data_IF_494344024014
#
_entry.id   IF_494344024014
#
_cell.length_a   1.000
_cell.length_b   1.000
_cell.length_c   1.000
_cell.angle_alpha   90.00
_cell.angle_beta   90.00
_cell.angle_gamma   90.00
#
_symmetry.space_group_name_H-M   'P 1'
#
loop_
_entity.id
_entity.type
_entity.pdbx_description
1 polymer ?
#
# COMPACT_ATOMS: atom_id res chain seq x y z
N UNK A 1 24.26 -19.83 31.92
CA UNK A 1 25.00 -19.31 30.35
C UNK A 1 23.96 -20.67 29.30
N UNK A 2 23.10 -19.43 29.08
CA UNK A 2 22.14 -20.06 27.48
C UNK A 2 22.54 -19.63 26.36
N UNK A 3 23.04 -20.49 25.54
CA UNK A 3 23.84 -19.59 24.32
C UNK A 3 22.47 -19.72 23.44
N UNK A 4 22.06 -18.34 22.86
CA UNK A 4 21.35 -17.84 22.02
C UNK A 4 21.53 -18.54 20.66
N UNK A 5 20.03 -19.12 19.99
CA UNK A 5 20.18 -19.44 18.35
C UNK A 5 20.12 -18.30 17.89
N UNK A 6 21.15 -17.95 17.18
CA UNK A 6 21.13 -17.09 16.04
C UNK A 6 20.72 -17.64 14.81
N UNK A 7 19.47 -17.23 14.15
CA UNK A 7 19.11 -17.67 13.11
C UNK A 7 19.74 -17.68 11.81
N UNK A 8 20.46 -18.85 11.36
CA UNK A 8 21.37 -17.95 9.95
C UNK A 8 21.21 -17.97 8.76
N UNK A 9 21.52 -16.83 8.20
CA UNK A 9 21.04 -16.13 7.07
C UNK A 9 21.83 -17.35 6.27
N UNK A 10 20.92 -17.69 5.71
CA UNK A 10 21.37 -18.62 4.28
C UNK A 10 21.47 -18.17 3.02
N UNK A 11 22.94 -17.78 3.14
CA UNK A 11 23.36 -17.59 1.61
C UNK A 11 24.02 -18.52 0.53
N UNK A 12 23.26 -18.77 -0.34
CA UNK A 12 23.63 -19.74 -1.47
C UNK A 12 23.86 -18.05 -2.15
N UNK A 13 24.83 -18.00 -3.02
CA UNK A 13 25.16 -16.97 -3.65
C UNK A 13 25.85 -15.53 -3.40
N UNK A 14 26.95 -15.60 -2.81
CA UNK A 14 27.75 -14.48 -2.26
C UNK A 14 27.56 -12.53 -2.35
N UNK A 15 26.09 -12.52 -2.53
CA UNK A 15 25.56 -11.38 -2.38
C UNK A 15 24.25 -11.78 -1.50
N UNK A 16 24.30 -10.30 -0.14
CA UNK A 16 23.20 -10.73 0.50
C UNK A 16 21.73 -9.60 -0.31
N UNK A 17 20.86 -10.27 0.11
CA UNK A 17 19.31 -10.02 -0.49
C UNK A 17 18.90 -8.20 -0.38
N UNK A 18 20.20 -7.80 0.62
CA UNK A 18 19.95 -6.29 0.78
C UNK A 18 20.55 -5.93 -0.51
N UNK A 19 21.39 -5.87 -0.58
CA UNK A 19 22.44 -5.50 -2.01
C UNK A 19 21.68 -6.35 -3.49
N UNK A 20 21.22 -7.04 -3.32
CA UNK A 20 20.67 -7.59 -4.34
C UNK A 20 19.50 -6.33 -4.70
N UNK A 21 18.97 -6.20 -4.05
CA UNK A 21 17.44 -5.42 -3.78
C UNK A 21 18.00 -4.29 -4.63
N UNK A 22 18.95 -3.81 -3.52
CA UNK A 22 19.50 -2.34 -4.27
C UNK A 22 20.24 -1.99 -5.33
N UNK A 23 20.43 -3.46 -6.41
CA UNK A 23 20.61 -3.12 -7.81
C UNK A 23 19.57 -3.41 -8.54
N UNK A 24 18.62 -4.14 -8.03
CA UNK A 24 17.45 -3.79 -8.77
C UNK A 24 16.63 -2.30 -8.67
N UNK A 25 16.59 -2.34 -7.94
CA UNK A 25 16.40 -0.78 -7.48
C UNK A 25 17.15 0.50 -8.29
N UNK A 26 18.11 0.60 -8.40
CA UNK A 26 18.86 1.18 -8.96
C UNK A 26 18.73 1.41 -10.35
N UNK A 27 18.66 -0.39 -10.76
CA UNK A 27 18.21 -0.39 -12.46
C UNK A 27 16.91 -0.05 -12.54
N UNK A 28 16.48 -0.53 -12.02
CA UNK A 28 14.93 -0.02 -12.46
C UNK A 28 14.32 1.06 -12.45
N UNK A 29 14.90 1.89 -11.66
CA UNK A 29 14.59 3.54 -11.37
C UNK A 29 15.80 4.26 -12.48
N UNK A 30 16.73 3.64 -13.10
CA UNK A 30 17.45 4.59 -13.98
C UNK A 30 17.01 4.01 -15.10
N UNK A 31 16.16 2.75 -15.36
CA UNK A 31 15.22 2.71 -16.95
C UNK A 31 14.45 3.62 -16.81
N UNK A 32 13.47 3.51 -15.79
CA UNK A 32 12.37 4.35 -15.68
C UNK A 32 12.67 5.39 -16.77
N UNK A 33 13.25 6.58 -15.76
CA UNK A 33 14.24 7.82 -15.94
C UNK A 33 14.76 8.45 -18.02
N UNK A 34 14.99 7.02 -17.91
CA UNK A 34 15.43 6.80 -19.70
C UNK A 34 14.23 6.35 -20.39
N UNK A 35 13.44 5.79 -19.62
CA UNK A 35 12.51 5.63 -20.63
C UNK A 35 11.39 7.48 -20.90
N UNK A 36 10.84 8.04 -20.10
CA UNK A 36 10.53 9.43 -19.96
C UNK A 36 11.16 9.89 -20.75
N UNK A 37 12.11 9.88 -21.01
CA UNK A 37 13.00 10.79 -21.74
C UNK A 37 12.90 10.52 -23.11
N UNK A 38 13.34 8.85 -23.57
CA UNK A 38 13.65 8.71 -24.70
C UNK A 38 12.88 8.57 -26.14
N UNK A 39 13.38 7.89 -26.96
CA UNK A 39 11.57 7.88 -28.53
C UNK A 39 10.72 6.64 -28.35
N UNK A 40 11.42 5.66 -27.17
CA UNK A 40 11.17 4.09 -27.36
C UNK A 40 9.33 3.94 -27.09
N UNK A 41 8.84 3.38 -27.63
CA UNK A 41 7.29 3.31 -27.08
C UNK A 41 6.64 1.62 -27.51
N UNK A 42 8.21 0.87 -26.81
CA UNK A 42 7.24 -0.74 -26.96
C UNK A 42 6.57 -1.12 -26.60
N UNK A 43 5.78 -1.62 -26.20
CA UNK A 43 4.86 -2.93 -25.86
C UNK A 43 5.13 -3.71 -24.74
N UNK A 44 6.49 -4.18 -24.81
CA UNK A 44 7.19 -5.26 -24.70
C UNK A 44 7.85 -4.99 -23.04
N UNK A 45 7.58 -5.43 -21.57
CA UNK A 45 7.45 -5.36 -20.60
C UNK A 45 9.64 -5.46 -20.38
N UNK A 46 10.13 -4.56 -19.91
CA UNK A 46 11.72 -4.30 -19.72
C UNK A 46 11.86 -5.09 -18.68
N UNK A 47 12.87 -6.17 -19.32
CA UNK A 47 13.80 -7.46 -18.23
C UNK A 47 14.64 -6.65 -17.61
N UNK A 48 14.67 -6.80 -16.34
CA UNK A 48 15.98 -6.20 -15.82
C UNK A 48 16.91 -7.07 -15.69
N UNK A 49 18.29 -6.77 -15.15
CA UNK A 49 19.28 -7.29 -15.24
C UNK A 49 19.67 -8.43 -14.06
N UNK A 50 19.59 -9.88 -14.35
CA UNK A 50 19.58 -10.96 -13.62
C UNK A 50 20.70 -10.76 -12.73
N UNK A 51 20.65 -10.91 -11.15
CA UNK A 51 22.54 -10.85 -10.91
C UNK A 51 22.87 -12.11 -10.20
N UNK A 52 21.22 -12.99 -10.01
CA UNK A 52 21.64 -14.32 -9.45
C UNK A 52 21.11 -15.51 -10.00
N UNK A 53 21.45 -16.58 -10.76
CA UNK A 53 21.15 -17.67 -11.51
C UNK A 53 19.51 -18.31 -10.92
N UNK A 54 19.81 -17.98 -9.27
CA UNK A 54 18.61 -18.27 -8.76
C UNK A 54 17.13 -17.40 -8.52
N UNK A 55 17.50 -16.07 -9.05
CA UNK A 55 16.95 -15.05 -9.04
C UNK A 55 15.56 -15.34 -10.30
N UNK A 56 14.39 -14.79 -10.20
CA UNK A 56 13.05 -15.21 -11.26
C UNK A 56 13.69 -14.02 -12.25
N UNK A 57 13.27 -14.21 -13.69
CA UNK A 57 13.43 -13.35 -14.52
C UNK A 57 12.13 -12.01 -13.76
N UNK A 58 13.06 -10.84 -13.50
CA UNK A 58 12.56 -9.69 -13.21
C UNK A 58 11.61 -8.85 -14.37
N UNK A 59 10.58 -7.70 -14.51
CA UNK A 59 10.34 -7.31 -15.31
C UNK A 59 9.86 -6.31 -14.69
N UNK A 60 10.00 -4.93 -15.22
CA UNK A 60 9.07 -3.64 -15.04
C UNK A 60 8.45 -2.95 -16.46
N UNK A 61 7.41 -2.06 -16.02
CA UNK A 61 6.39 -1.76 -17.33
C UNK A 61 7.52 -1.31 -18.44
N UNK A 62 6.82 -1.50 -19.47
CA UNK A 62 6.62 -1.04 -20.78
C UNK A 62 7.09 0.23 -21.25
N UNK A 63 8.09 0.17 -21.84
CA UNK A 63 7.94 1.83 -22.40
C UNK A 63 6.83 2.65 -22.77
N UNK A 64 5.71 1.82 -23.72
CA UNK A 64 4.46 2.65 -23.90
C UNK A 64 3.79 2.88 -22.41
N UNK A 65 3.76 1.81 -21.36
CA UNK A 65 3.57 2.22 -20.08
C UNK A 65 3.89 3.62 -19.34
N UNK A 66 5.02 3.89 -19.16
CA UNK A 66 5.45 4.69 -19.45
C UNK A 66 5.01 6.08 -19.72
N UNK A 67 4.96 6.29 -20.82
CA UNK A 67 4.09 7.40 -21.41
C UNK A 67 2.85 7.66 -22.19
N UNK A 68 2.24 6.33 -22.38
CA UNK A 68 0.59 6.79 -22.55
C UNK A 68 -0.01 6.50 -22.08
N UNK A 69 0.17 5.16 -20.85
CA UNK A 69 -0.77 4.90 -19.35
C UNK A 69 -0.70 5.62 -18.24
N UNK A 70 0.58 5.68 -17.69
CA UNK A 70 1.04 6.33 -16.42
C UNK A 70 1.83 7.65 -16.52
N UNK A 71 1.90 8.22 -17.16
CA UNK A 71 2.65 9.67 -17.95
C UNK A 71 3.03 10.48 -16.17
N UNK A 72 3.72 10.95 -15.86
CA UNK A 72 3.91 12.13 -15.03
C UNK A 72 3.24 13.05 -15.43
N UNK A 73 2.67 14.03 -14.06
CA UNK A 73 2.35 13.54 -12.88
C UNK A 73 1.61 12.36 -12.32
N UNK A 74 1.72 11.48 -11.59
CA UNK A 74 1.10 10.23 -11.32
C UNK A 74 -0.31 10.71 -10.14
N UNK A 75 -0.05 11.66 -9.59
CA UNK A 75 -1.19 12.32 -8.89
C UNK A 75 -0.86 13.85 -9.66
N UNK A 76 -1.81 14.10 -9.93
CA UNK A 76 -2.27 15.58 -11.07
C UNK A 76 -2.53 16.69 -10.01
N UNK A 77 -1.67 17.90 -10.07
CA UNK A 77 -1.97 19.09 -9.34
C UNK A 77 -1.75 18.91 -7.99
N UNK A 78 -0.42 17.85 -7.51
CA UNK A 78 -0.25 17.83 -6.40
C UNK A 78 0.13 18.86 -5.43
N UNK A 79 -0.73 19.71 -4.34
CA UNK A 79 -0.55 20.24 -3.05
C UNK A 79 -0.19 19.94 -1.98
N UNK A 80 0.44 20.68 -1.20
CA UNK A 80 0.86 20.16 0.63
C UNK A 80 -0.29 20.30 1.10
N UNK A 81 -1.03 19.71 1.62
CA UNK A 81 -2.45 19.94 2.46
C UNK A 81 -1.90 20.11 3.97
N UNK A 82 -1.93 21.87 4.19
CA UNK A 82 -1.72 21.75 5.97
C UNK A 82 -3.45 22.06 6.50
N UNK A 83 -3.40 21.09 7.98
CA UNK A 83 -4.51 21.46 8.41
C UNK A 83 -4.15 22.38 9.46
N UNK A 84 -5.04 23.08 10.54
CA UNK A 84 -4.96 24.10 10.92
C UNK A 84 -5.96 24.18 11.69
N UNK A 85 -6.03 23.39 13.44
CA UNK A 85 -5.23 23.24 14.02
C UNK A 85 -4.40 22.40 13.87
N UNK A 86 -3.22 21.70 13.40
CA UNK A 86 -2.49 20.61 13.51
C UNK A 86 -2.69 20.15 15.06
N UNK A 87 -2.76 18.72 14.25
CA UNK A 87 -3.09 17.18 15.56
C UNK A 87 -2.12 17.60 16.62
N UNK A 88 -2.65 17.24 18.14
CA UNK A 88 -1.41 17.65 19.40
C UNK A 88 -1.71 16.60 19.95
N UNK A 89 -2.41 15.35 19.69
CA UNK A 89 -2.46 14.42 20.30
C UNK A 89 -1.23 13.08 19.99
N UNK A 90 -1.28 11.83 20.68
CA UNK A 90 0.05 11.06 20.22
C UNK A 90 -0.63 9.86 19.52
N UNK A 91 -1.66 10.20 18.90
CA UNK A 91 -2.46 9.20 17.72
C UNK A 91 -1.25 8.93 16.84
N UNK A 92 -1.46 7.92 16.16
CA UNK A 92 -0.34 7.35 15.30
C UNK A 92 -1.70 6.43 14.14
N UNK A 93 -0.76 6.49 13.06
CA UNK A 93 -1.25 5.43 11.86
C UNK A 93 -0.47 4.28 11.65
N UNK A 94 -1.04 3.42 11.77
CA UNK A 94 -0.22 1.63 11.25
C UNK A 94 -0.01 2.13 9.54
N UNK A 95 1.21 2.10 9.14
CA UNK A 95 0.97 1.78 7.53
C UNK A 95 1.62 0.78 7.70
N UNK A 96 0.87 -0.36 6.78
CA UNK A 96 1.15 -1.54 6.77
C UNK A 96 1.72 -1.91 4.86
N UNK A 97 3.16 -2.20 4.82
CA UNK A 97 3.40 -2.40 3.66
C UNK A 97 4.17 -3.28 3.16
N UNK A 98 4.36 -3.47 2.55
CA UNK A 98 4.82 -5.19 1.49
C UNK A 98 6.98 -4.89 2.28
N UNK A 99 7.32 -5.68 2.53
CA UNK A 99 8.76 -6.42 2.19
C UNK A 99 9.17 -7.24 0.89
N UNK A 100 8.25 -7.70 0.02
CA UNK A 100 8.52 -8.43 -1.06
C UNK A 100 8.63 -7.46 -2.61
N UNK A 101 9.75 -7.10 -3.46
CA UNK A 101 10.07 -7.10 -4.46
C UNK A 101 9.45 -7.79 -5.37
N UNK A 102 9.09 -8.99 -5.57
CA UNK A 102 8.96 -10.16 -6.03
C UNK A 102 7.14 -10.65 -6.02
N UNK A 103 6.54 -10.11 -7.04
CA UNK A 103 4.98 -11.03 -7.50
C UNK A 103 5.12 -11.97 -8.72
N UNK A 104 4.90 -12.92 -8.08
CA UNK A 104 5.11 -14.04 -9.11
C UNK A 104 3.57 -13.71 -9.93
N UNK A 105 3.79 -14.40 -11.28
CA UNK A 105 2.55 -14.46 -12.03
C UNK A 105 2.51 -15.38 -12.66
N UNK A 106 1.23 -15.58 -13.47
CA UNK A 106 1.08 -17.27 -14.34
C UNK A 106 2.23 -17.17 -15.49
N UNK A 107 2.22 -18.14 -15.46
CA UNK A 107 3.51 -18.77 -16.49
C UNK A 107 4.76 -18.70 -16.12
N UNK A 108 5.30 -18.48 -14.51
CA UNK A 108 6.57 -18.35 -14.06
C UNK A 108 7.38 -16.95 -14.24
N UNK A 109 6.48 -15.84 -14.66
CA UNK A 109 7.36 -14.63 -15.06
C UNK A 109 6.92 -13.78 -13.44
N UNK A 110 7.77 -13.33 -12.97
CA UNK A 110 7.72 -12.19 -11.35
C UNK A 110 7.99 -10.99 -12.25
N UNK A 111 6.86 -9.81 -11.57
CA UNK A 111 6.64 -8.56 -11.50
C UNK A 111 7.46 -7.85 -10.53
N UNK A 112 8.51 -7.15 -10.87
CA UNK A 112 9.33 -6.43 -9.50
C UNK A 112 8.81 -5.13 -9.62
N UNK A 113 7.66 -5.24 -8.27
CA UNK A 113 7.08 -4.27 -7.57
C UNK A 113 7.65 -4.11 -6.44
N UNK A 114 6.64 -3.40 -5.09
CA UNK A 114 6.67 -2.74 -4.24
C UNK A 114 5.42 -2.03 -3.77
N UNK A 115 5.57 -0.92 -2.68
CA UNK A 115 4.81 -0.24 -2.51
C UNK A 115 4.82 0.99 -3.95
N UNK A 116 4.17 1.47 -4.39
CA UNK A 116 4.36 2.41 -5.21
C UNK A 116 4.35 3.81 -4.71
N UNK A 117 5.50 4.22 -5.19
CA UNK A 117 5.87 5.73 -4.47
C UNK A 117 4.78 6.90 -4.02
N UNK A 118 4.09 7.46 -5.38
CA UNK A 118 3.41 8.45 -4.73
C UNK A 118 1.88 7.80 -3.83
N UNK A 119 1.76 6.53 -3.98
CA UNK A 119 0.32 6.12 -3.07
C UNK A 119 0.90 5.95 -1.97
N UNK A 120 1.90 5.34 -1.44
CA UNK A 120 2.48 5.15 0.25
C UNK A 120 2.94 6.92 0.53
N UNK A 121 3.50 7.41 -0.45
CA UNK A 121 4.11 9.22 0.61
C UNK A 121 3.14 9.73 0.11
N UNK A 122 2.09 10.27 -1.06
CA UNK A 122 1.63 11.34 -0.77
C UNK A 122 0.16 11.49 0.24
N UNK A 123 0.15 10.31 0.71
CA UNK A 123 -0.54 10.38 1.44
C UNK A 123 -0.16 10.35 3.20
N UNK A 124 1.34 9.98 3.00
CA UNK A 124 1.95 10.32 4.48
C UNK A 124 2.42 11.65 4.75
N UNK A 125 2.62 12.79 3.80
CA UNK A 125 2.65 13.57 3.28
C UNK A 125 1.83 14.41 4.23
N UNK A 126 0.30 14.12 3.57
CA UNK A 126 -0.71 15.15 4.42
C UNK A 126 -0.91 14.46 5.55
N UNK A 127 -0.67 13.38 6.38
CA UNK A 127 -0.74 13.08 7.53
C UNK A 127 0.60 13.83 8.54
N UNK A 128 1.56 13.46 7.71
CA UNK A 128 2.77 14.58 8.47
C UNK A 128 2.54 15.85 8.72
N UNK A 129 2.09 16.25 7.34
CA UNK A 129 1.48 17.76 7.23
C UNK A 129 0.12 18.05 8.44
N UNK A 130 -0.44 17.46 8.94
CA UNK A 130 -1.69 17.46 10.04
C UNK A 130 -0.92 16.75 11.36
N UNK A 131 0.25 16.48 11.17
CA UNK A 131 1.14 16.50 12.97
C UNK A 131 0.68 14.69 13.00
N UNK A 132 0.65 13.94 12.44
CA UNK A 132 0.00 12.21 13.36
C UNK A 132 1.64 11.70 12.68
N UNK A 133 1.93 10.78 13.91
CA UNK A 133 2.97 9.65 13.86
C UNK A 133 2.54 8.78 13.07
N UNK A 134 3.64 8.18 13.00
CA UNK A 134 3.57 6.33 12.09
C UNK A 134 4.09 5.47 13.15
N UNK A 135 3.46 4.41 12.29
CA UNK A 135 4.13 2.90 13.22
C UNK A 135 4.18 2.43 10.99
N UNK A 136 5.58 1.81 10.78
CA UNK A 136 5.14 1.05 9.73
C UNK A 136 5.90 -0.59 10.12
N UNK A 137 4.96 -1.08 9.24
CA UNK A 137 5.12 -2.88 9.60
C UNK A 137 4.85 -3.92 8.22
N UNK A 138 5.67 -4.35 8.53
CA UNK A 138 6.07 -5.46 7.14
C UNK A 138 5.21 -7.51 8.24
N UNK A 139 4.74 -7.70 7.00
CA UNK A 139 4.53 -9.41 7.16
C UNK A 139 5.64 -9.98 8.60
N UNK A 140 7.16 -9.64 8.36
CA UNK A 140 8.38 -10.33 8.72
C UNK A 140 9.15 -9.33 9.03
N UNK A 141 9.03 -8.12 9.42
CA UNK A 141 10.43 -7.20 9.59
C UNK A 141 11.24 -6.76 8.65
N UNK A 142 10.77 -7.42 7.32
CA UNK A 142 12.08 -6.99 6.66
C UNK A 142 11.94 -5.58 6.27
N UNK A 143 13.21 -4.71 5.72
CA UNK A 143 12.89 -3.34 5.00
C UNK A 143 12.10 -3.70 3.84
N UNK A 144 11.00 -2.93 4.19
CA UNK A 144 9.72 -2.10 3.10
C UNK A 144 10.16 -1.97 1.81
N UNK A 145 9.87 -2.24 0.79
CA UNK A 145 10.00 -2.28 -0.80
C UNK A 145 9.52 -1.60 -1.32
N UNK A 146 10.04 -0.51 -2.18
CA UNK A 146 8.79 0.41 -3.13
C UNK A 146 9.12 0.16 -4.40
N UNK A 147 8.34 0.66 -5.33
CA UNK A 147 8.76 0.56 -7.15
C UNK A 147 9.77 1.59 -7.32
N UNK A 148 10.91 1.75 -7.00
CA UNK A 148 11.81 2.59 -7.40
C UNK A 148 11.59 3.36 -8.35
N UNK A 149 10.93 2.06 -9.67
CA UNK A 149 10.83 2.90 -11.05
C UNK A 149 9.59 3.97 -11.06
N UNK A 150 8.67 4.12 -9.90
CA UNK A 150 7.13 5.34 -10.24
C UNK A 150 7.64 6.62 -9.01
N UNK A 151 9.10 6.43 -9.00
CA UNK A 151 9.91 7.93 -8.52
C UNK A 151 9.83 9.27 -9.21
N UNK A 152 9.83 8.69 -10.51
CA UNK A 152 9.96 9.45 -11.65
C UNK A 152 8.89 9.89 -11.89
N UNK A 153 8.08 9.11 -11.85
CA UNK A 153 6.49 9.39 -12.25
C UNK A 153 6.07 10.52 -10.73
N UNK A 154 6.22 10.82 -10.59
CA UNK A 154 5.83 12.09 -9.26
C UNK A 154 6.10 13.32 -10.14
N UNK A 155 7.14 13.44 -11.27
CA UNK A 155 7.70 14.83 -12.12
C UNK A 155 7.42 15.40 -10.86
N UNK A 156 6.67 16.80 -11.18
CA UNK A 156 7.20 18.03 -10.18
C UNK A 156 7.26 17.95 -8.82
N UNK A 157 6.42 16.80 -7.95
CA UNK A 157 6.37 16.78 -6.73
C UNK A 157 7.33 15.53 -6.13
N UNK A 158 8.30 14.91 -6.85
CA UNK A 158 9.33 13.89 -6.91
C UNK A 158 10.35 14.50 -5.57
N UNK A 159 10.49 15.70 -5.26
CA UNK A 159 10.99 16.06 -3.96
C UNK A 159 10.92 15.75 -3.29
N UNK A 160 9.34 16.12 -2.61
CA UNK A 160 8.87 15.95 -1.81
C UNK A 160 8.25 14.73 -1.15
N UNK A 161 8.33 13.75 -2.23
CA UNK A 161 8.13 12.58 -1.88
C UNK A 161 9.11 11.55 -1.35
N UNK A 162 10.27 12.48 -1.87
CA UNK A 162 11.90 11.80 -1.26
C UNK A 162 12.46 12.30 -0.04
N UNK A 163 11.57 13.59 -0.07
CA UNK A 163 11.87 14.56 1.32
C UNK A 163 10.81 13.42 2.30
N UNK A 164 9.60 13.02 2.31
CA UNK A 164 9.18 12.57 3.53
C UNK A 164 9.49 10.80 3.44
N UNK A 165 10.34 10.61 2.83
CA UNK A 165 10.42 8.86 2.74
C UNK A 165 12.20 9.26 3.56
N UNK A 166 12.67 9.84 3.22
CA UNK A 166 14.09 10.04 4.10
C UNK A 166 14.18 10.40 5.13
N UNK A 167 12.83 11.44 5.53
CA UNK A 167 12.63 12.00 6.90
C UNK A 167 12.22 10.65 7.80
N UNK A 168 11.15 9.61 7.31
CA UNK A 168 11.12 8.41 7.79
C UNK A 168 12.19 6.62 7.68
N UNK A 169 12.81 7.49 7.24
CA UNK A 169 14.07 6.19 6.61
C UNK A 169 14.19 5.03 7.68
N UNK A 170 14.13 5.02 8.99
CA UNK A 170 14.60 4.68 9.85
C UNK A 170 13.24 3.59 10.15
N UNK A 171 11.75 3.74 9.52
CA UNK A 171 10.85 3.11 9.97
C UNK A 171 10.43 2.49 8.85
N UNK A 172 11.69 2.39 7.49
CA UNK A 172 11.47 1.87 6.62
C UNK A 172 11.96 0.63 6.06
N UNK A 173 13.37 1.19 6.61
CA UNK A 173 14.81 -0.31 7.02
C UNK A 173 14.43 -0.93 7.96
N UNK A 174 13.98 -0.82 8.89
CA UNK A 174 13.53 -1.65 10.23
C UNK A 174 11.83 -1.32 10.96
N UNK A 175 11.41 -1.58 10.06
CA UNK A 175 9.76 -2.29 10.05
C UNK A 175 9.42 -2.77 11.46
N UNK A 176 8.41 -2.94 12.16
CA UNK A 176 7.61 -3.54 13.03
C UNK A 176 7.40 -5.00 12.48
N UNK A 177 7.24 -6.35 12.91
CA UNK A 177 6.54 -7.12 12.21
C UNK A 177 4.88 -7.07 12.60
N UNK A 178 4.35 -7.19 11.61
CA UNK A 178 2.56 -7.04 11.96
C UNK A 178 2.53 -7.76 13.44
N UNK A 179 2.91 -9.03 13.86
CA UNK A 179 2.79 -9.90 14.72
C UNK A 179 3.66 -9.27 16.12
N UNK A 180 3.67 -8.13 15.91
CA UNK A 180 4.55 -7.47 17.42
C UNK A 180 3.61 -6.19 17.29
N UNK A 181 2.80 -5.72 16.61
CA UNK A 181 2.26 -4.14 16.81
C UNK A 181 0.99 -4.53 17.98
N UNK A 182 0.23 -3.70 18.51
CA UNK A 182 -0.93 -3.90 19.20
C UNK A 182 -1.53 -2.60 19.22
N UNK A 183 -2.70 -2.54 19.06
CA UNK A 183 -3.20 -1.23 18.76
C UNK A 183 -3.31 -0.09 19.88
N UNK A 184 -3.86 -0.62 21.05
CA UNK A 184 -3.51 0.14 22.22
C UNK A 184 -2.46 0.71 22.72
N UNK A 185 -1.51 -0.41 22.75
CA UNK A 185 0.02 0.15 23.52
C UNK A 185 0.66 1.22 22.50
N UNK A 186 0.47 0.85 20.60
CA UNK A 186 1.29 1.49 19.77
C UNK A 186 0.18 3.14 19.55
N UNK A 187 -0.34 3.07 20.59
CA UNK A 187 -1.45 4.57 20.12
C UNK A 187 -1.86 4.59 18.37
N UNK A 188 -2.51 3.26 18.30
CA UNK A 188 -2.49 3.42 16.78
C UNK A 188 -3.92 4.00 16.81
N UNK A 189 -4.21 5.12 15.59
CA UNK A 189 -5.87 5.35 15.65
C UNK A 189 -5.97 5.22 13.84
N UNK A 190 -5.58 4.57 13.23
CA UNK A 190 -6.03 4.70 11.36
C UNK A 190 -4.68 3.59 11.39
N UNK A 191 -5.87 2.85 10.41
CA UNK A 191 -4.63 1.90 9.46
C UNK A 191 -4.51 2.22 8.08
N UNK A 192 -3.17 2.25 7.65
CA UNK A 192 -3.07 2.70 5.65
C UNK A 192 -2.41 1.39 5.51
N UNK A 193 -3.10 1.58 4.26
CA UNK A 193 -2.43 0.19 3.25
C UNK A 193 -2.50 0.79 2.08
N UNK A 194 -1.29 1.14 1.84
CA UNK A 194 -1.02 1.50 0.19
C UNK A 194 -1.49 0.26 -0.70
N UNK A 195 -0.97 0.83 -2.11
CA UNK A 195 -0.80 0.40 -2.98
C UNK A 195 0.09 0.13 -3.82
N UNK A 196 0.15 -0.06 -4.93
CA UNK A 196 1.64 -0.86 -5.90
C UNK A 196 1.59 -2.71 -5.91
N UNK A 197 1.47 -3.44 -6.85
CA UNK A 197 1.17 -5.10 -6.54
C UNK A 197 1.87 -5.42 -6.01
N UNK A 198 2.86 -4.85 -5.14
CA UNK A 198 3.21 -5.71 -3.67
C UNK A 198 2.76 -6.04 -2.93
N UNK A 199 1.60 -5.00 -2.61
CA UNK A 199 0.49 -5.58 -1.98
C UNK A 199 -0.70 -6.43 -1.93
N UNK A 200 -0.18 -7.27 -3.44
CA UNK A 200 -1.08 -8.66 -3.41
C UNK A 200 -0.20 -9.68 -3.29
N UNK A 201 1.54 -9.42 -2.93
CA UNK A 201 2.24 -10.42 -2.62
C UNK A 201 2.24 -11.74 -1.15
N UNK A 202 1.78 -10.81 -0.11
CA UNK A 202 1.77 -11.97 1.32
C UNK A 202 0.60 -11.08 1.90
N UNK A 203 0.11 -9.46 2.07
CA UNK A 203 -0.27 -9.35 3.30
C UNK A 203 -1.75 -9.73 3.50
N UNK A 204 -2.46 -10.12 2.50
CA UNK A 204 -3.55 -10.89 2.23
C UNK A 204 -3.78 -12.33 3.11
N UNK A 205 -2.22 -12.62 3.42
CA UNK A 205 -2.08 -13.84 3.92
C UNK A 205 -1.69 -14.05 5.12
N UNK A 206 -1.49 -12.78 5.70
CA UNK A 206 -0.89 -12.42 7.33
C UNK A 206 -1.98 -12.54 8.13
N UNK A 207 -2.18 -13.67 9.31
CA UNK A 207 -3.27 -13.51 10.37
C UNK A 207 -2.95 -12.51 11.67
N UNK A 208 -1.77 -11.90 11.36
CA UNK A 208 -1.16 -10.83 12.65
C UNK A 208 -2.30 -9.57 11.86
N UNK A 209 -1.90 -9.42 10.85
CA UNK A 209 -2.24 -8.28 10.25
C UNK A 209 -3.91 -7.88 10.35
N UNK A 210 -4.64 -9.82 9.58
CA UNK A 210 -5.91 -9.83 9.77
C UNK A 210 -6.50 -9.28 11.15
N UNK A 211 -5.75 -9.77 12.19
CA UNK A 211 -6.30 -9.66 13.50
C UNK A 211 -6.20 -8.11 13.63
N UNK A 212 -5.17 -7.29 13.15
CA UNK A 212 -5.26 -5.81 13.52
C UNK A 212 -6.38 -5.08 12.42
N UNK A 213 -7.03 -5.98 11.72
CA UNK A 213 -7.64 -4.90 10.94
C UNK A 213 -9.14 -5.38 11.85
N UNK A 214 -9.11 -6.52 11.96
CA UNK A 214 -10.67 -6.75 12.84
C UNK A 214 -10.69 -6.10 14.16
N UNK A 215 -9.66 -5.68 14.67
CA UNK A 215 -9.69 -5.02 15.96
C UNK A 215 -9.60 -3.40 15.71
N UNK A 216 -9.57 -3.07 14.62
CA UNK A 216 -9.46 -1.78 14.05
C UNK A 216 -11.20 -1.43 13.60
N UNK A 217 -11.52 -2.17 13.00
CA UNK A 217 -13.22 -2.06 12.70
C UNK A 217 -14.09 -2.14 13.99
N UNK A 218 -13.70 -3.14 15.11
CA UNK A 218 -14.49 -3.62 16.43
C UNK A 218 -14.31 -2.05 16.89
N UNK A 219 -13.16 -1.47 17.02
CA UNK A 219 -13.03 0.56 17.26
C UNK A 219 -13.51 1.25 16.83
N UNK A 220 -14.36 1.53 15.38
CA UNK A 220 -13.67 1.98 14.05
C UNK A 220 -13.41 2.45 13.92
N UNK A 221 -12.21 2.63 13.86
CA UNK A 221 -10.61 3.13 13.38
C UNK A 221 -10.99 3.05 12.15
N UNK A 222 -10.61 4.66 11.41
CA UNK A 222 -10.32 4.72 9.60
C UNK A 222 -9.50 3.60 9.47
N UNK A 223 -10.02 3.13 8.29
CA UNK A 223 -8.90 1.79 7.79
C UNK A 223 -8.90 2.51 6.30
N UNK A 224 -7.63 2.99 5.91
CA UNK A 224 -7.38 3.87 4.86
C UNK A 224 -6.55 2.79 3.58
N UNK A 225 -7.23 2.53 2.61
CA UNK A 225 -6.52 1.81 1.20
C UNK A 225 -6.65 2.14 0.16
N UNK A 226 -5.65 2.16 -0.98
CA UNK A 226 -5.73 2.47 -1.97
C UNK A 226 -5.20 1.76 -3.28
N UNK A 227 -6.12 1.27 -4.56
CA UNK A 227 -5.17 1.27 -5.52
C UNK A 227 -5.15 -0.84 -5.15
N UNK A 228 -4.32 -1.68 -5.32
CA UNK A 228 -4.09 -2.74 -4.78
C UNK A 228 -4.18 -2.93 -2.83
N UNK A 229 -3.67 -1.88 -2.44
CA UNK A 229 -3.74 -2.14 -1.30
C UNK A 229 -5.20 -2.71 -0.36
N UNK A 230 -6.18 -2.23 -1.11
CA UNK A 230 -7.44 -2.96 -0.85
C UNK A 230 -7.36 -4.36 -0.42
N UNK A 231 -6.81 -4.61 -1.34
CA UNK A 231 -7.10 -6.28 -1.19
C UNK A 231 -6.47 -7.03 -0.28
N UNK A 232 -5.71 -5.98 0.86
CA UNK A 232 -5.37 -6.44 2.24
C UNK A 232 -6.13 -6.27 3.10
N UNK A 233 -7.26 -6.05 2.87
CA UNK A 233 -8.65 -6.13 3.49
C UNK A 233 -9.17 -7.73 3.87
N UNK A 234 -8.50 -8.48 3.16
CA UNK A 234 -9.16 -9.85 2.60
C UNK A 234 -8.19 -10.59 3.87
N UNK A 235 -7.12 -10.14 4.28
CA UNK A 235 -6.65 -10.81 5.45
C UNK A 235 -7.71 -10.74 7.18
N UNK A 236 -8.71 -10.21 7.03
CA UNK A 236 -9.14 -10.05 8.46
C UNK A 236 -10.78 -11.11 7.80
N UNK A 237 -10.50 -12.13 6.68
CA UNK A 237 -11.54 -13.01 6.51
C UNK A 237 -10.82 -14.38 7.37
N UNK A 238 -9.25 -14.30 7.49
CA UNK A 238 -8.77 -15.29 8.06
C UNK A 238 -9.31 -15.59 9.49
N UNK A 239 -9.39 -15.02 10.02
CA UNK A 239 -10.63 -14.78 11.37
C UNK A 239 -11.84 -14.97 11.64
N UNK A 240 -12.38 -15.51 10.77
CA UNK A 240 -13.82 -16.12 10.89
C UNK A 240 -14.52 -14.98 9.48
N UNK A 241 -15.88 -14.70 9.56
CA UNK A 241 -17.03 -14.22 9.15
C UNK A 241 -16.16 -12.50 9.07
N UNK A 242 -15.78 -12.01 7.69
CA UNK A 242 -15.33 -10.98 6.66
C UNK A 242 -15.81 -10.16 7.54
N UNK A 243 -15.37 -8.94 8.16
CA UNK A 243 -15.88 -7.85 8.67
C UNK A 243 -16.57 -6.78 7.82
N UNK A 244 -15.82 -6.60 7.09
CA UNK A 244 -16.28 -6.14 5.61
C UNK A 244 -16.99 -6.02 5.00
N UNK A 245 -17.87 -7.51 4.84
CA UNK A 245 -18.33 -8.03 4.26
C UNK A 245 -20.30 -6.56 4.12
N UNK A 246 -20.42 -6.81 3.10
CA UNK A 246 -21.64 -5.45 2.64
C UNK A 246 -20.63 -3.71 2.76
N UNK A 247 -19.67 -3.83 2.91
CA UNK A 247 -18.96 -2.25 2.75
C UNK A 247 -18.84 -1.92 1.08
N UNK A 248 -18.80 -0.62 0.88
CA UNK A 248 -18.60 0.07 -0.49
C UNK A 248 -17.33 0.23 -0.38
N UNK A 249 -16.42 -0.02 -1.43
CA UNK A 249 -14.98 0.20 -1.87
C UNK A 249 -14.89 0.67 -3.50
N UNK A 250 -13.56 1.33 -3.28
CA UNK A 250 -12.88 1.66 -4.64
C UNK A 250 -11.66 0.74 -4.28
N UNK A 251 -11.10 -0.21 -5.96
CA UNK A 251 -10.00 -0.35 -5.39
C UNK A 251 -9.52 -0.79 -7.30
N UNK A 252 -8.32 -0.92 -7.29
CA UNK A 252 -7.96 -0.83 -8.88
C UNK A 252 -8.40 -1.96 -9.43
N UNK A 253 -8.91 -1.76 -10.93
CA UNK A 253 -9.67 -2.35 -11.90
C UNK A 253 -9.10 -3.31 -12.13
N UNK A 254 -10.03 -4.61 -12.35
CA UNK A 254 -9.41 -6.04 -12.78
C UNK A 254 -9.63 -5.69 -14.43
N UNK A 255 -10.02 -5.51 -15.52
CA UNK A 255 -10.23 -5.09 -16.39
C UNK A 255 -8.94 -4.30 -16.86
N UNK A 256 -8.46 -3.10 -16.18
CA UNK A 256 -7.53 -2.54 -16.81
C UNK A 256 -5.85 -3.58 -16.33
N UNK A 257 -6.52 -4.68 -14.80
CA UNK A 257 -4.74 -5.72 -14.91
C UNK A 257 -4.75 -6.26 -15.90
N UNK A 258 -6.06 -6.81 -16.36
CA UNK A 258 -6.05 -7.80 -17.36
C UNK A 258 -6.95 -7.31 -18.15
N UNK A 259 -7.38 -7.54 -19.40
CA UNK A 259 -6.07 -8.18 -20.26
C UNK A 259 -5.77 -6.03 -20.96
N UNK A 260 -6.04 -5.20 -20.25
CA UNK A 260 -5.67 -4.21 -21.01
C UNK A 260 -4.20 -3.86 -20.63
N UNK A 261 -3.59 -3.73 -19.38
CA UNK A 261 -2.21 -3.14 -18.83
C UNK A 261 -1.24 -4.58 -19.47
N UNK A 262 -2.01 -5.82 -19.06
CA UNK A 262 -1.12 -6.86 -19.27
C UNK A 262 -0.85 -6.84 -20.87
N UNK A 263 -1.79 -6.49 -21.78
CA UNK A 263 -1.65 -6.63 -23.36
C UNK A 263 -0.58 -5.10 -23.77
N UNK A 264 -0.08 -4.50 -22.91
CA UNK A 264 0.71 -2.51 -23.07
C UNK A 264 1.99 -3.25 -22.18
N UNK A 265 2.08 -4.27 -21.77
CA UNK A 265 3.07 -4.83 -20.94
C UNK A 265 3.54 -4.07 -19.75
N UNK A 266 2.55 -3.56 -18.95
CA UNK A 266 2.30 -3.53 -17.89
C UNK A 266 3.33 -4.42 -16.50
N UNK A 267 1.95 -5.17 -16.16
CA UNK A 267 2.55 -6.60 -15.43
C UNK A 267 2.75 -7.68 -16.88
N UNK A 268 4.05 -8.30 -16.92
CA UNK A 268 4.51 -9.16 -18.24
C UNK A 268 3.74 -10.13 -18.21
N UNK A 269 2.68 -10.64 -17.39
CA UNK A 269 2.17 -11.62 -17.85
C UNK A 269 0.64 -11.60 -16.89
N UNK A 270 -0.05 -12.76 -16.49
CA UNK A 270 -1.53 -12.34 -16.24
C UNK A 270 -0.91 -12.70 -14.66
N UNK A 271 -1.82 -11.77 -13.80
CA UNK A 271 -2.08 -12.08 -12.03
C UNK A 271 -2.56 -12.79 -11.79
N UNK A 272 -2.22 -13.51 -10.37
CA UNK A 272 -2.67 -14.91 -10.14
C UNK A 272 -3.73 -14.86 -9.25
N UNK A 273 -4.37 -13.05 -9.12
CA UNK A 273 -5.19 -13.10 -8.35
C UNK A 273 -5.80 -11.60 -8.79
N UNK A 274 -6.69 -11.15 -8.93
CA UNK A 274 -7.45 -9.64 -9.22
C UNK A 274 -8.03 -9.25 -8.16
N UNK A 275 -7.94 -7.93 -7.98
CA UNK A 275 -8.15 -7.28 -6.71
C UNK A 275 -9.91 -7.22 -6.76
N UNK A 276 -10.61 -6.84 -7.52
CA UNK A 276 -12.21 -6.54 -7.17
C UNK A 276 -12.92 -7.65 -6.96
N UNK A 277 -12.56 -8.81 -8.15
CA UNK A 277 -13.04 -10.31 -7.84
C UNK A 277 -12.84 -10.65 -6.49
N UNK A 278 -11.90 -10.74 -5.82
CA UNK A 278 -11.48 -10.79 -4.24
C UNK A 278 -12.68 -10.42 -3.82
N UNK A 279 -12.90 -9.35 -3.86
CA UNK A 279 -13.31 -8.42 -2.84
C UNK A 279 -14.60 -8.53 -3.10
N UNK A 280 -15.26 -9.07 -3.74
CA UNK A 280 -16.69 -9.51 -4.59
C UNK A 280 -16.95 -10.52 -4.12
N UNK A 281 -16.24 -12.01 -4.08
CA UNK A 281 -16.61 -12.59 -3.23
C UNK A 281 -16.15 -13.18 -2.12
N UNK A 282 -15.65 -12.29 -1.20
CA UNK A 282 -16.03 -12.16 0.47
C UNK A 282 -16.72 -10.84 0.39
N UNK A 283 -17.87 -10.15 -0.40
CA UNK A 283 -19.33 -9.84 -0.07
C UNK A 283 -19.13 -8.58 -0.21
N UNK A 284 -18.13 -8.02 -0.62
CA UNK A 284 -18.39 -6.42 -0.71
C UNK A 284 -18.71 -5.55 -1.56
N UNK A 285 -19.00 -4.26 -1.88
CA UNK A 285 -19.92 -3.76 -2.99
C UNK A 285 -18.46 -2.65 -3.31
N UNK A 286 -17.68 -3.26 -4.36
CA UNK A 286 -16.96 -2.95 -5.17
C UNK A 286 -17.76 -1.82 -6.45
N UNK A 287 -17.72 -0.42 -6.11
CA UNK A 287 -18.28 0.29 -7.03
C UNK A 287 -17.73 0.66 -8.21
N UNK A 288 -16.12 0.69 -8.65
CA UNK A 288 -15.78 1.04 -9.77
C UNK A 288 -15.53 -0.46 -10.91
N UNK A 289 -16.56 -1.09 -10.56
CA UNK A 289 -16.66 -2.35 -11.69
C UNK A 289 -16.88 -2.02 -13.30
N UNK A 290 -17.28 -0.69 -13.89
CA UNK A 290 -18.04 -1.17 -15.18
C UNK A 290 -16.54 -0.38 -16.20
N UNK A 291 -15.90 0.31 -15.73
CA UNK A 291 -14.37 0.58 -16.48
C UNK A 291 -14.75 2.25 -16.79
N UNK A 292 -15.46 3.11 -16.67
CA UNK A 292 -15.34 3.77 -17.05
C UNK A 292 -15.07 5.01 -15.77
N UNK A 293 -15.02 4.79 -14.66
CA UNK A 293 -14.42 5.28 -13.31
C UNK A 293 -13.61 5.92 -13.13
N UNK A 294 -13.47 7.38 -12.66
CA UNK A 294 -12.47 8.06 -12.11
C UNK A 294 -11.31 7.40 -11.54
N UNK A 295 -9.63 8.13 -12.07
CA UNK A 295 -8.65 6.96 -11.75
C UNK A 295 -8.41 7.79 -10.20
N UNK A 296 -9.14 8.96 -10.24
CA UNK A 296 -8.77 9.74 -9.10
C UNK A 296 -10.11 9.91 -7.71
N UNK A 297 -11.11 8.84 -8.36
CA UNK A 297 -11.90 8.46 -7.33
C UNK A 297 -11.25 8.34 -5.26
N UNK A 298 -12.50 9.13 -4.62
CA UNK A 298 -12.34 8.26 -3.14
C UNK A 298 -13.64 8.00 -2.78
N UNK A 299 -13.91 6.74 -1.77
CA UNK A 299 -15.00 6.57 -1.31
C UNK A 299 -14.87 6.76 -0.07
N UNK A 300 -15.82 6.82 0.76
CA UNK A 300 -15.93 6.59 2.28
C UNK A 300 -17.12 6.17 2.63
N UNK A 301 -17.12 4.77 3.40
CA UNK A 301 -18.32 3.93 3.75
C UNK A 301 -17.65 3.96 5.21
N UNK A 302 -18.30 4.59 6.32
CA UNK A 302 -18.12 4.35 7.82
C UNK A 302 -16.71 4.55 7.75
N UNK A 303 -16.11 3.91 8.65
CA UNK A 303 -15.12 3.75 8.79
C UNK A 303 -13.71 3.71 8.05
N UNK A 304 -14.45 2.93 6.87
CA UNK A 304 -13.24 2.27 5.60
C UNK A 304 -13.28 3.11 4.65
N UNK A 305 -12.34 4.10 4.25
CA UNK A 305 -11.68 5.20 3.38
C UNK A 305 -10.86 4.40 2.24
N UNK A 306 -11.19 4.56 0.90
CA UNK A 306 -10.83 3.54 -0.37
C UNK A 306 -10.76 4.43 -1.41
N UNK A 307 -9.50 4.42 -1.91
CA UNK A 307 -8.65 5.65 -3.33
C UNK A 307 -8.53 4.23 -4.15
N UNK A 308 -9.03 5.03 -5.49
CA UNK A 308 -8.70 3.73 -6.94
C UNK A 308 -7.50 3.51 -7.47
N UNK A 309 -6.73 4.91 -7.30
CA UNK A 309 -5.32 4.33 -8.18
C UNK A 309 -4.36 5.55 -7.58
N UNK A 310 -3.49 5.68 -7.93
CA UNK A 310 -2.32 6.63 -7.96
C UNK A 310 -2.74 8.26 -7.98
N UNK A 311 -3.53 8.16 -8.75
CA UNK A 311 -4.07 9.35 -9.31
C UNK A 311 -5.25 9.87 -7.71
N UNK A 312 -5.61 9.35 -6.94
CA UNK A 312 -6.36 9.59 -6.06
C UNK A 312 -5.42 9.84 -4.62
N UNK A 313 -4.27 9.47 -4.92
CA UNK A 313 -3.97 10.04 -3.68
C UNK A 313 -3.22 10.92 -2.49
N UNK A 314 -3.80 12.06 -3.42
CA UNK A 314 -3.62 13.18 -2.52
C UNK A 314 -5.17 13.47 -2.11
N UNK A 315 -6.31 13.18 -2.78
CA UNK A 315 -7.76 13.39 -1.89
C UNK A 315 -8.36 12.07 -0.91
N UNK A 316 -7.42 10.87 -1.20
CA UNK A 316 -7.59 9.97 -0.35
C UNK A 316 -6.52 11.00 0.69
N UNK A 317 -5.34 10.97 1.09
CA UNK A 317 -4.68 11.85 2.11
C UNK A 317 -5.30 12.89 2.32
N UNK A 318 -5.87 14.01 2.10
CA UNK A 318 -6.73 14.54 2.47
C UNK A 318 -7.85 14.73 3.30
N UNK A 319 -9.08 13.50 2.80
CA UNK A 319 -10.47 12.90 3.34
C UNK A 319 -9.91 12.01 3.87
N UNK A 320 -8.38 11.34 4.43
CA UNK A 320 -8.43 10.68 6.39
C UNK A 320 -7.62 11.11 6.73
N UNK A 321 -6.92 12.70 6.73
CA UNK A 321 -6.99 13.33 7.74
C UNK A 321 -8.13 14.20 8.00
N UNK A 322 -8.80 14.65 7.14
CA UNK A 322 -10.34 15.19 7.53
C UNK A 322 -10.78 14.22 8.64
N UNK A 323 -10.88 13.11 8.02
CA UNK A 323 -11.87 11.83 9.50
C UNK A 323 -11.15 11.82 10.49
N UNK A 324 -9.64 11.63 10.31
CA UNK A 324 -8.81 11.55 11.45
C UNK A 324 -9.08 12.59 12.54
N UNK A 325 -9.36 14.49 12.04
CA UNK A 325 -9.05 14.79 13.27
C UNK A 325 -10.63 15.58 13.40
N UNK A 326 -11.86 14.76 12.94
CA UNK A 326 -13.01 15.21 13.28
C UNK A 326 -13.50 13.83 14.45
N UNK A 327 -12.08 13.07 14.34
CA UNK A 327 -12.55 11.72 15.45
C UNK A 327 -11.53 11.85 16.74
N UNK A 328 -10.30 12.78 16.41
CA UNK A 328 -9.28 12.48 17.06
C UNK A 328 -8.79 13.86 17.73
N UNK A 329 -9.04 15.03 17.16
CA UNK A 329 -8.79 16.32 17.48
C UNK A 329 -9.26 16.53 18.67
N UNK A 330 -8.29 17.34 19.65
CA UNK A 330 -8.54 17.44 21.44
C UNK A 330 -9.57 18.37 21.08
N UNK A 331 -10.98 17.94 22.10
CA UNK A 331 -11.89 18.85 21.73
C UNK A 331 -12.94 18.03 20.85
N UNK A 332 -12.76 17.53 19.99
CA UNK A 332 -14.10 17.11 18.94
C UNK A 332 -14.89 15.99 19.68
N UNK A 333 -15.81 16.77 19.27
CA UNK A 333 -17.16 16.25 19.92
C UNK A 333 -17.59 14.87 19.30
N UNK A 334 -16.74 13.60 19.59
CA UNK A 334 -17.64 12.01 19.94
C UNK A 334 -16.97 11.51 20.83
N UNK A 335 -17.68 11.15 22.03
CA UNK A 335 -19.09 10.39 22.13
C UNK A 335 -18.63 9.37 23.28
N UNK A 336 -18.50 10.08 24.71
CA UNK A 336 -19.14 8.78 25.81
C UNK A 336 -20.16 8.28 25.30
N UNK A 337 -20.61 7.38 24.29
CA UNK A 337 -21.32 6.43 24.72
C UNK A 337 -21.20 5.51 25.74
N UNK A 338 -21.62 5.22 27.17
CA UNK A 338 -21.26 4.26 28.03
C UNK A 338 -21.27 2.52 26.94
N UNK A 339 -20.73 1.66 27.06
CA UNK A 339 -20.23 0.30 26.54
C UNK A 339 -21.64 0.09 27.67
N UNK A 340 -23.18 -0.31 26.75
CA UNK A 340 -24.09 -0.95 27.02
C UNK A 340 -23.76 -2.37 27.35
N UNK A 341 -23.57 -2.62 29.02
CA UNK A 341 -23.77 -4.16 29.18
C UNK A 341 -24.33 -4.89 29.07
N UNK A 342 -24.72 -5.80 27.73
CA UNK A 342 -25.63 -6.42 27.96
C UNK A 342 -26.29 -7.42 29.14
N UNK A 343 -27.45 -6.52 29.62
CA UNK A 343 -27.71 -7.29 30.45
C UNK A 343 -28.16 -8.49 30.38
N UNK A 344 -27.66 -9.25 30.99
CA UNK A 344 -28.65 -10.92 31.42
C UNK A 344 -30.02 -10.55 31.56
N UNK A 345 -31.02 -10.96 30.41
CA UNK A 345 -31.99 -11.09 30.61
C UNK A 345 -32.76 -12.81 30.65
N UNK A 346 -32.54 -13.52 31.73
CA UNK A 346 -33.45 -14.71 32.24
C UNK A 346 -34.82 -14.28 31.91
N UNK A 347 -35.80 -14.74 31.56
CA UNK A 347 -37.16 -14.73 31.83
C UNK A 347 -37.98 -16.12 31.36
#
# INVERSE_FOLDING_TARGET
MGTGSSSAMQTCDGVTEGAKHAAYAQEAERIARSMLTSGESSKQPIKLTKLAPADPDYYIPSPHCFKEIVPPPACKGFQRYKHTPAYSGKGKILITCTSSYNLPLQDGVSFYTGNHTTELLVPMIAFADAGFGFVVATIDGNPVRVEEWTFPLAGEYEEEIRAIYQANRQLFDAPRKTSEVDIEADNIIAIFGPGGHGAMSQAHKDPALGSLLRKAHERELPTIMLCHGTHILAAAALGGEFPYKGYKCLCFFDAMDEPVLQQLGYPPAKMTLLPQKSLIELGMAVLNTKGDEAWDDVCVDRELITGTSQQSAQKLGEQAVKTLMEKHAPGSVRGDLPLEKHGQGRA
#
